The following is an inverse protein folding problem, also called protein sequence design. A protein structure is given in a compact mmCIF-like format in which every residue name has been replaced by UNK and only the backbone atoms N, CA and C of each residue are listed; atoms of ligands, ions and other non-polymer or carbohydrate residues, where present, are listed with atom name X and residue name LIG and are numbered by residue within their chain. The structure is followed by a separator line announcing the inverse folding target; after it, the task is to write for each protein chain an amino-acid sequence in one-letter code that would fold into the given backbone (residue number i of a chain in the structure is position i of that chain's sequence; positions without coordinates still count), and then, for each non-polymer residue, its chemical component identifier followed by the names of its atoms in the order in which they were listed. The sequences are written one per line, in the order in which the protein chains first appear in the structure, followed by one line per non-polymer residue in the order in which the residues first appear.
data_IF_822533084108
#
_entry.id   IF_822533084108
#
_cell.length_a   1.000
_cell.length_b   1.000
_cell.length_c   1.000
_cell.angle_alpha   90.00
_cell.angle_beta   90.00
_cell.angle_gamma   90.00
#
_symmetry.space_group_name_H-M   'P 1'
#
loop_
_entity.id
_entity.type
_entity.pdbx_description
1 polymer ?
#
# COMPACT_ATOMS: atom_id res chain seq x y z
N UNK A 1 -3.13 7.83 -29.87
CA UNK A 1 -1.78 7.77 -30.32
C UNK A 1 -1.38 6.58 -29.85
N UNK A 2 -0.54 5.58 -30.68
CA UNK A 2 -0.36 4.25 -30.12
C UNK A 2 1.42 4.45 -29.79
N UNK A 3 1.93 4.32 -29.03
CA UNK A 3 3.21 4.53 -27.78
C UNK A 3 3.95 3.53 -29.12
N UNK A 4 5.35 3.86 -29.31
CA UNK A 4 6.33 3.66 -30.49
C UNK A 4 6.61 2.41 -29.72
N UNK A 5 7.05 2.60 -28.18
CA UNK A 5 7.51 2.11 -27.13
C UNK A 5 6.97 0.90 -26.83
N UNK A 6 5.41 0.70 -26.76
CA UNK A 6 4.70 -0.26 -26.67
C UNK A 6 4.64 -1.38 -27.88
N UNK A 7 4.97 -0.89 -28.39
CA UNK A 7 4.63 -1.94 -29.90
C UNK A 7 6.05 -2.51 -29.68
N UNK A 8 7.14 -1.88 -29.59
CA UNK A 8 8.67 -2.32 -29.75
C UNK A 8 8.37 -2.95 -28.50
N UNK A 9 8.29 -3.22 -27.08
CA UNK A 9 8.25 -3.62 -26.42
C UNK A 9 7.41 -4.95 -26.91
N UNK A 10 6.39 -4.73 -27.07
CA UNK A 10 5.56 -6.23 -27.36
C UNK A 10 6.01 -7.55 -28.49
N UNK A 11 7.20 -6.57 -29.44
CA UNK A 11 7.67 -7.11 -30.55
C UNK A 11 8.81 -8.10 -29.65
N UNK A 12 9.80 -7.37 -29.36
CA UNK A 12 10.74 -7.79 -28.31
C UNK A 12 10.27 -9.02 -27.44
N UNK A 13 8.98 -8.52 -26.46
CA UNK A 13 9.00 -9.67 -26.03
C UNK A 13 8.33 -10.88 -27.00
N UNK A 14 7.29 -11.08 -27.67
CA UNK A 14 7.09 -11.86 -29.07
C UNK A 14 8.05 -12.69 -29.66
N UNK A 15 8.86 -11.87 -30.32
CA UNK A 15 10.25 -12.32 -30.61
C UNK A 15 11.03 -13.21 -30.11
N UNK A 16 10.69 -12.79 -29.08
CA UNK A 16 11.40 -14.14 -27.84
C UNK A 16 10.79 -14.98 -27.03
N UNK A 17 9.47 -15.52 -27.58
CA UNK A 17 8.64 -15.94 -26.80
C UNK A 17 7.88 -15.91 -24.99
N UNK A 18 8.49 -14.60 -24.73
CA UNK A 18 8.30 -14.56 -23.49
C UNK A 18 6.69 -14.16 -23.00
N UNK A 19 6.53 -14.94 -22.65
CA UNK A 19 4.57 -14.48 -22.09
C UNK A 19 4.59 -12.17 -21.36
N UNK A 20 3.71 -12.52 -20.81
CA UNK A 20 3.12 -10.96 -20.14
C UNK A 20 3.71 -11.18 -19.11
N UNK A 21 3.59 -12.18 -18.05
CA UNK A 21 3.43 -12.30 -16.81
C UNK A 21 5.14 -12.56 -16.42
N UNK A 22 5.70 -13.28 -17.20
CA UNK A 22 7.39 -13.72 -17.13
C UNK A 22 8.35 -12.07 -17.52
N UNK A 23 8.05 -11.77 -18.22
CA UNK A 23 8.62 -10.03 -18.25
C UNK A 23 8.03 -9.32 -16.94
N UNK A 24 6.64 -9.24 -16.26
CA UNK A 24 6.44 -8.71 -15.38
C UNK A 24 7.18 -9.14 -14.25
N UNK A 25 7.55 -10.87 -14.22
CA UNK A 25 8.08 -11.28 -12.94
C UNK A 25 9.80 -10.70 -12.66
N UNK A 26 10.28 -10.70 -14.46
CA UNK A 26 11.27 -10.09 -14.36
C UNK A 26 11.60 -9.03 -13.64
N UNK A 27 10.34 -8.14 -14.15
CA UNK A 27 10.77 -6.59 -13.39
C UNK A 27 10.48 -6.22 -12.34
N UNK A 28 9.89 -7.18 -11.74
CA UNK A 28 8.74 -6.99 -10.04
C UNK A 28 7.72 -6.15 -10.63
N UNK A 29 6.67 -5.73 -11.81
CA UNK A 29 5.75 -5.16 -11.78
C UNK A 29 4.77 -6.21 -12.02
N UNK A 30 3.43 -5.62 -12.07
CA UNK A 30 2.16 -6.69 -12.37
C UNK A 30 2.05 -6.53 -13.71
N UNK A 31 1.39 -8.06 -14.17
CA UNK A 31 1.25 -8.15 -15.78
C UNK A 31 0.48 -6.62 -16.40
N UNK A 32 -0.79 -6.23 -15.71
CA UNK A 32 -1.75 -5.20 -16.24
C UNK A 32 -0.59 -4.57 -16.49
N UNK A 33 0.85 -3.85 -15.49
CA UNK A 33 1.57 -2.98 -16.21
C UNK A 33 2.27 -2.86 -17.25
N UNK A 34 2.70 -4.20 -17.44
CA UNK A 34 3.23 -4.78 -18.84
C UNK A 34 2.15 -4.73 -20.10
N UNK A 35 1.26 -4.75 -19.98
CA UNK A 35 -0.04 -5.14 -20.92
C UNK A 35 -0.09 -3.18 -21.10
N UNK A 36 -0.36 -2.47 -20.13
CA UNK A 36 -0.80 -1.23 -19.87
C UNK A 36 0.65 -0.26 -20.81
N UNK A 37 1.66 -0.36 -20.84
CA UNK A 37 2.64 -0.36 -21.48
C UNK A 37 2.61 -0.96 -22.83
N UNK A 38 2.31 -1.94 -23.14
CA UNK A 38 2.20 -2.35 -24.61
C UNK A 38 1.16 -2.26 -25.28
N UNK A 39 0.01 -1.56 -24.45
CA UNK A 39 -1.11 -0.89 -24.96
C UNK A 39 -1.16 0.92 -25.16
N UNK A 40 -0.20 1.11 -24.67
CA UNK A 40 0.32 2.94 -24.70
C UNK A 40 -0.60 3.38 -23.61
N UNK A 41 -1.37 2.86 -22.95
CA UNK A 41 -2.13 3.18 -21.76
C UNK A 41 -1.08 3.93 -21.03
N UNK A 42 0.06 3.31 -20.11
CA UNK A 42 0.84 3.74 -19.62
C UNK A 42 2.56 3.68 -19.98
N UNK A 43 3.23 4.71 -19.45
CA UNK A 43 4.50 4.60 -20.32
C UNK A 43 5.88 4.10 -18.87
N UNK A 44 6.40 3.46 -19.64
CA UNK A 44 7.80 2.64 -18.84
C UNK A 44 8.67 3.77 -18.29
N UNK A 45 8.77 4.17 -16.74
CA UNK A 45 9.74 5.32 -16.75
C UNK A 45 11.34 4.86 -16.68
N UNK A 46 11.84 5.76 -16.84
CA UNK A 46 13.60 5.59 -17.47
C UNK A 46 14.22 4.63 -16.29
N UNK A 47 14.19 4.14 -14.78
CA UNK A 47 14.85 3.03 -14.99
C UNK A 47 14.12 1.24 -15.36
N UNK A 48 12.70 1.36 -15.66
CA UNK A 48 12.20 -0.04 -15.90
C UNK A 48 12.83 -0.03 -17.85
N UNK A 49 12.78 0.98 -18.61
CA UNK A 49 13.72 1.57 -19.79
C UNK A 49 14.94 0.82 -19.84
N UNK A 50 15.45 1.04 -18.63
CA UNK A 50 16.97 0.31 -18.66
C UNK A 50 16.66 -1.22 -18.55
N UNK A 51 16.21 -1.55 -17.62
CA UNK A 51 15.74 -3.00 -16.70
C UNK A 51 15.65 -3.97 -18.69
N UNK A 52 14.25 -3.05 -19.18
CA UNK A 52 13.80 -3.35 -20.32
C UNK A 52 14.98 -3.62 -21.33
N UNK A 53 16.36 -2.30 -21.66
CA UNK A 53 16.98 -2.46 -22.78
C UNK A 53 18.05 -3.88 -22.13
N UNK A 54 18.60 -4.03 -21.05
CA UNK A 54 19.02 -5.15 -20.51
C UNK A 54 18.92 -6.18 -20.46
N UNK A 55 17.63 -6.94 -20.45
CA UNK A 55 16.52 -7.67 -20.23
C UNK A 55 16.72 -8.41 -22.30
N UNK A 56 16.29 -7.55 -22.58
CA UNK A 56 15.93 -7.87 -24.27
C UNK A 56 17.67 -7.37 -24.88
N UNK A 57 19.05 -7.03 -24.37
CA UNK A 57 19.76 -7.02 -25.27
C UNK A 57 19.53 -6.05 -26.14
N UNK A 58 19.16 -5.05 -25.92
CA UNK A 58 19.18 -4.22 -26.98
C UNK A 58 19.54 -2.44 -26.33
N UNK A 59 19.58 -1.44 -26.90
CA UNK A 59 19.94 -0.11 -26.79
C UNK A 59 18.56 0.30 -26.23
N UNK A 60 18.24 1.69 -25.62
CA UNK A 60 16.86 1.98 -24.88
C UNK A 60 16.54 2.98 -25.97
N UNK A 61 17.58 3.33 -26.89
CA UNK A 61 17.07 3.98 -28.29
C UNK A 61 16.11 3.16 -28.99
N UNK A 62 16.70 1.72 -29.17
CA UNK A 62 16.19 1.22 -30.11
C UNK A 62 14.54 0.38 -29.48
N UNK A 63 14.64 0.40 -27.88
CA UNK A 63 13.15 0.65 -27.42
C UNK A 63 12.13 1.73 -27.67
N UNK A 64 12.87 2.90 -27.77
CA UNK A 64 12.29 4.35 -28.16
C UNK A 64 11.94 4.57 -29.75
N UNK A 65 12.67 3.94 -30.36
CA UNK A 65 12.25 3.78 -31.88
C UNK A 65 12.37 5.24 -33.02
N UNK A 66 13.49 5.40 -32.92
CA UNK A 66 13.77 6.51 -34.45
C UNK A 66 12.38 6.12 -35.74
N UNK A 67 11.64 7.35 -35.91
CA UNK A 67 10.70 7.02 -36.84
C UNK A 67 10.94 6.95 -38.52
N UNK A 68 11.51 5.75 -38.59
CA UNK A 68 11.29 4.97 -39.91
C UNK A 68 10.37 3.97 -40.38
N UNK A 69 9.41 4.41 -41.06
CA UNK A 69 8.61 3.92 -42.08
C UNK A 69 9.13 2.86 -42.92
N UNK A 70 8.48 1.79 -42.99
CA UNK A 70 8.74 1.01 -43.73
C UNK A 70 7.57 -0.18 -44.00
N UNK A 71 6.78 -0.30 -44.18
CA UNK A 71 5.48 -0.49 -44.96
C UNK A 71 5.82 -2.14 -45.42
N UNK A 72 5.32 -3.51 -45.07
CA UNK A 72 4.46 -4.40 -45.96
C UNK A 72 3.99 -5.26 -45.10
N UNK A 73 2.75 -4.91 -44.75
CA UNK A 73 1.72 -6.09 -45.41
C UNK A 73 1.79 -7.68 -44.82
N UNK A 74 0.34 -7.97 -44.36
CA UNK A 74 -0.30 -9.59 -44.65
C UNK A 74 0.45 -10.82 -43.51
N UNK A 75 -0.52 -12.11 -43.12
CA UNK A 75 -1.79 -12.37 -43.20
C UNK A 75 -2.22 -13.18 -42.11
N UNK A 76 -3.61 -12.83 -42.08
CA UNK A 76 -4.13 -14.43 -41.37
C UNK A 76 -4.01 -14.90 -40.10
N UNK A 77 -5.04 -15.42 -39.34
CA UNK A 77 -6.16 -15.78 -39.32
C UNK A 77 -7.25 -15.76 -38.11
N UNK A 78 -8.42 -15.78 -38.92
CA UNK A 78 -9.75 -16.12 -37.61
C UNK A 78 -9.85 -17.26 -37.33
N UNK A 79 -10.41 -17.29 -36.21
CA UNK A 79 -11.21 -19.28 -35.39
C UNK A 79 -11.76 -17.96 -33.90
N UNK A 80 -13.14 -18.45 -34.13
CA UNK A 80 -13.74 -18.71 -33.23
C UNK A 80 -13.67 -19.97 -32.48
N UNK A 81 -14.08 -20.20 -31.11
CA UNK A 81 -15.17 -20.92 -30.58
C UNK A 81 -15.32 -20.26 -29.11
N UNK A 82 -16.76 -20.45 -28.50
CA UNK A 82 -16.96 -20.36 -27.06
C UNK A 82 -17.03 -21.91 -26.80
N UNK A 83 -17.09 -21.37 -25.06
CA UNK A 83 -17.85 -22.07 -24.37
C UNK A 83 -17.89 -21.69 -22.97
N UNK A 84 -19.06 -21.27 -22.20
CA UNK A 84 -19.42 -21.92 -20.76
C UNK A 84 -18.47 -21.00 -19.39
N UNK A 85 -19.74 -20.59 -18.58
CA UNK A 85 -19.63 -20.50 -17.61
C UNK A 85 -20.33 -22.34 -16.86
N UNK A 86 -20.42 -22.50 -15.97
CA UNK A 86 -20.20 -21.47 -14.32
C UNK A 86 -19.73 -22.34 -13.41
N UNK A 87 -19.99 -21.90 -12.44
CA UNK A 87 -19.21 -22.25 -10.98
C UNK A 87 -19.03 -21.90 -9.62
N UNK A 88 -19.77 -21.16 -8.92
CA UNK A 88 -19.51 -20.54 -7.90
C UNK A 88 -19.03 -22.02 -6.79
N UNK A 89 -17.97 -21.37 -5.30
CA UNK A 89 -18.55 -22.00 -4.14
C UNK A 89 -17.85 -21.40 -3.62
N UNK A 90 -18.17 -20.64 -2.25
CA UNK A 90 -18.15 -20.03 -1.13
C UNK A 90 -18.83 -21.38 0.11
N UNK A 91 -17.45 -21.65 0.82
CA UNK A 91 -17.91 -22.43 2.03
C UNK A 91 -16.28 -22.59 2.66
N UNK A 92 -16.76 -22.11 4.05
CA UNK A 92 -15.39 -22.05 5.16
C UNK A 92 -15.85 -20.89 5.69
N UNK A 93 -16.67 -20.20 6.61
CA UNK A 93 -16.57 -19.83 8.10
C UNK A 93 -16.06 -20.50 9.22
N UNK A 94 -15.11 -20.16 9.78
CA UNK A 94 -14.61 -20.57 11.20
C UNK A 94 -14.87 -19.52 12.19
N UNK A 95 -15.37 -19.25 12.99
CA UNK A 95 -15.57 -18.22 14.35
C UNK A 95 -14.54 -18.66 14.93
N UNK A 96 -14.09 -17.70 16.11
CA UNK A 96 -13.18 -17.44 17.01
C UNK A 96 -12.92 -16.44 17.41
N UNK A 97 -13.82 -14.87 17.69
CA UNK A 97 -13.73 -13.99 18.64
C UNK A 97 -13.42 -14.55 19.80
N UNK A 98 -12.26 -13.98 20.73
CA UNK A 98 -12.52 -13.53 22.50
C UNK A 98 -12.39 -12.10 23.06
N UNK A 99 -12.68 -11.99 23.89
CA UNK A 99 -13.53 -10.71 24.49
C UNK A 99 -12.73 -9.83 24.57
N UNK A 100 -12.60 -8.45 24.82
CA UNK A 100 -11.84 -7.21 24.82
C UNK A 100 -11.69 -6.94 26.05
N UNK A 101 -10.73 -6.85 26.80
CA UNK A 101 -9.94 -6.49 28.30
C UNK A 101 -8.76 -5.34 27.66
N UNK A 102 -9.07 -4.31 28.58
CA UNK A 102 -7.88 -3.57 28.66
C UNK A 102 -6.83 -3.23 27.23
N UNK A 103 -6.87 -2.06 26.59
CA UNK A 103 -6.47 -1.15 25.32
C UNK A 103 -5.76 -0.07 25.58
N UNK A 104 -4.53 0.21 26.88
CA UNK A 104 -3.70 1.02 26.81
C UNK A 104 -2.90 0.70 27.42
N UNK A 105 -1.68 -0.13 26.81
CA UNK A 105 -0.51 -0.96 26.84
C UNK A 105 0.72 0.07 26.05
N UNK A 106 1.06 1.37 26.66
CA UNK A 106 2.18 2.49 26.21
C UNK A 106 3.28 1.21 26.92
N UNK A 107 3.52 0.26 25.75
CA UNK A 107 5.10 -0.15 25.56
C UNK A 107 6.23 0.99 26.04
N UNK A 108 6.32 0.85 27.25
CA UNK A 108 7.40 1.79 27.60
C UNK A 108 8.87 1.07 27.72
N UNK A 109 9.80 1.36 26.63
CA UNK A 109 11.60 1.63 26.50
C UNK A 109 11.97 1.18 28.09
N UNK A 110 11.91 0.41 28.74
CA UNK A 110 12.95 0.67 30.22
C UNK A 110 14.33 0.39 29.33
N UNK A 111 15.77 0.57 29.97
CA UNK A 111 16.81 0.27 29.47
C UNK A 111 17.44 -1.37 29.73
N UNK A 112 16.37 -1.77 30.33
CA UNK A 112 16.58 -3.20 30.64
C UNK A 112 16.06 -4.28 29.81
N UNK A 113 15.92 -4.32 28.74
CA UNK A 113 15.99 -5.65 28.18
C UNK A 113 14.63 -6.47 28.52
N UNK A 114 13.51 -6.61 28.67
CA UNK A 114 12.38 -7.22 28.12
C UNK A 114 11.43 -6.48 27.24
N UNK A 115 11.77 -6.29 25.81
CA UNK A 115 10.47 -5.92 25.37
C UNK A 115 9.38 -7.36 25.20
N UNK A 116 8.22 -6.71 25.30
CA UNK A 116 6.88 -7.51 25.35
C UNK A 116 6.75 -7.76 23.75
N UNK A 117 7.62 -7.58 22.91
CA UNK A 117 7.72 -8.30 21.31
C UNK A 117 7.55 -9.95 21.60
N UNK A 118 7.57 -11.03 22.26
CA UNK A 118 7.68 -12.12 22.62
C UNK A 118 6.03 -12.32 22.98
N UNK A 119 5.34 -11.03 23.58
CA UNK A 119 3.93 -11.48 23.57
C UNK A 119 2.95 -10.80 22.88
N UNK A 120 3.95 -10.57 21.34
CA UNK A 120 3.57 -10.22 20.71
C UNK A 120 3.75 -11.02 18.92
N UNK A 121 2.47 -11.01 18.11
CA UNK A 121 2.75 -11.89 17.11
C UNK A 121 4.13 -11.73 16.13
N UNK A 122 5.02 -10.45 16.26
CA UNK A 122 5.81 -10.45 16.14
C UNK A 122 7.38 -11.40 16.42
N UNK A 123 7.04 -12.23 17.41
CA UNK A 123 8.08 -12.57 18.16
C UNK A 123 8.21 -14.14 17.26
N UNK A 124 6.93 -14.58 16.53
CA UNK A 124 7.15 -15.97 15.42
C UNK A 124 8.37 -15.24 14.07
N UNK A 125 8.60 -13.71 13.83
CA UNK A 125 9.36 -13.33 12.73
C UNK A 125 10.47 -13.11 13.31
N UNK A 126 10.87 -13.17 14.45
CA UNK A 126 12.57 -13.17 14.59
C UNK A 126 13.72 -13.89 14.01
N UNK A 127 14.55 -13.27 13.66
CA UNK A 127 15.88 -13.73 13.51
C UNK A 127 16.50 -14.50 14.78
N UNK A 128 17.44 -15.74 14.99
CA UNK A 128 17.49 -16.82 15.81
C UNK A 128 18.67 -15.77 16.54
N UNK A 129 19.46 -14.20 16.00
CA UNK A 129 20.38 -13.51 16.81
C UNK A 129 19.46 -12.18 15.72
N UNK A 130 18.80 -11.83 16.45
CA UNK A 130 17.81 -10.49 15.57
C UNK A 130 17.55 -9.58 17.23
N UNK A 131 18.47 -8.68 17.22
CA UNK A 131 18.92 -8.02 18.47
C UNK A 131 16.72 -6.74 18.06
N UNK A 132 16.17 -6.70 19.11
CA UNK A 132 15.22 -5.69 18.90
C UNK A 132 15.94 -4.07 19.71
N UNK A 133 15.78 -3.46 19.21
CA UNK A 133 15.93 -2.10 19.69
C UNK A 133 14.67 -1.32 20.01
N UNK A 134 13.17 -1.12 19.48
CA UNK A 134 12.31 -0.84 20.13
C UNK A 134 10.61 -1.90 19.91
N UNK A 135 9.78 -1.68 20.25
CA UNK A 135 8.22 -2.49 20.11
C UNK A 135 7.36 -1.57 20.19
N UNK A 136 6.01 -1.49 19.70
CA UNK A 136 5.22 -0.83 19.72
C UNK A 136 4.06 -1.09 18.98
N UNK A 137 2.97 -0.47 19.62
CA UNK A 137 1.34 -0.06 18.50
C UNK A 137 1.30 1.63 18.26
N UNK A 138 0.47 1.72 17.66
CA UNK A 138 -0.94 2.90 17.38
C UNK A 138 -1.16 3.14 18.36
N UNK A 139 -0.92 4.68 18.65
CA UNK A 139 -1.35 5.33 20.01
C UNK A 139 -3.49 5.31 19.15
N UNK A 140 -3.84 4.76 20.13
CA UNK A 140 -5.94 5.60 20.37
C UNK A 140 -5.59 6.94 19.74
N UNK A 141 -4.95 7.52 19.95
CA UNK A 141 -5.25 9.72 19.91
C UNK A 141 -5.56 10.03 19.14
N UNK A 142 -5.36 9.33 17.41
CA UNK A 142 -5.11 9.92 16.29
C UNK A 142 -6.09 9.11 15.41
N UNK A 143 -6.92 8.38 15.29
CA UNK A 143 -7.81 7.57 14.69
C UNK A 143 -8.01 8.62 13.33
N UNK A 144 -7.61 7.98 12.09
CA UNK A 144 -7.71 8.72 10.75
C UNK A 144 -7.56 9.95 10.56
N UNK A 145 -6.63 11.09 11.07
CA UNK A 145 -6.68 12.39 10.70
C UNK A 145 -7.95 13.39 11.14
N UNK A 146 -7.84 14.37 11.29
CA UNK A 146 -9.29 15.70 10.90
C UNK A 146 -9.72 14.96 9.31
N UNK A 147 -11.14 15.26 9.15
CA UNK A 147 -11.48 15.68 7.86
C UNK A 147 -11.05 16.58 7.59
N UNK A 148 -10.53 16.77 6.24
CA UNK A 148 -10.16 17.86 5.82
C UNK A 148 -11.45 18.90 5.46
N UNK A 149 -11.01 20.47 5.39
CA UNK A 149 -12.51 21.08 5.13
C UNK A 149 -12.94 21.07 3.82
N UNK A 150 -12.50 20.71 3.23
CA UNK A 150 -13.07 20.40 1.38
C UNK A 150 -13.94 19.16 2.26
N UNK A 151 -13.68 18.13 2.60
CA UNK A 151 -13.97 16.74 2.92
C UNK A 151 -15.60 17.09 3.95
N UNK A 152 -15.54 17.55 5.18
CA UNK A 152 -16.65 18.31 5.71
C UNK A 152 -17.61 19.28 4.84
N UNK A 153 -16.95 19.82 3.98
CA UNK A 153 -18.10 20.53 3.27
C UNK A 153 -18.83 19.69 2.13
N UNK A 154 -18.24 18.88 1.31
CA UNK A 154 -19.00 17.96 0.42
C UNK A 154 -19.71 17.10 1.02
N UNK A 155 -18.80 16.61 2.54
CA UNK A 155 -20.10 15.29 3.35
C UNK A 155 -21.46 16.31 3.87
N UNK A 156 -21.24 17.44 3.61
CA UNK A 156 -22.08 18.46 5.07
C UNK A 156 -23.27 18.55 3.24
N UNK A 157 -22.67 18.63 2.18
CA UNK A 157 -23.44 19.17 0.77
C UNK A 157 -24.22 18.13 0.39
N UNK A 158 -23.30 16.47 0.87
CA UNK A 158 -24.12 15.45 0.16
C UNK A 158 -25.23 14.74 1.11
N UNK A 159 -25.33 15.62 2.16
CA UNK A 159 -25.66 14.89 3.25
C UNK A 159 -27.29 16.02 3.04
N UNK A 160 -27.07 17.22 2.85
CA UNK A 160 -28.44 17.78 2.46
C UNK A 160 -28.98 17.33 0.98
N UNK A 161 -28.03 16.78 0.34
CA UNK A 161 -28.74 16.43 -1.29
C UNK A 161 -29.31 15.23 -1.01
N UNK A 162 -29.03 14.45 -0.31
CA UNK A 162 -29.67 12.68 0.41
C UNK A 162 -30.81 13.06 0.66
N UNK A 163 -30.66 14.22 1.45
CA UNK A 163 -32.16 14.45 2.22
C UNK A 163 -33.37 15.07 1.24
N UNK A 164 -33.14 15.83 0.57
CA UNK A 164 -33.16 16.50 -0.72
C UNK A 164 -34.26 15.46 -1.81
N UNK A 165 -33.32 14.26 -2.25
CA UNK A 165 -33.57 13.80 -3.14
C UNK A 165 -34.53 12.65 -2.05
N UNK A 166 -34.43 12.15 -1.23
CA UNK A 166 -35.38 11.10 -0.25
C UNK A 166 -36.30 11.31 -0.44
N UNK A 167 -36.30 12.75 -0.05
CA UNK A 167 -38.10 13.69 -0.44
C UNK A 167 -38.43 13.70 -1.23
N UNK A 168 -38.08 14.09 -2.76
CA UNK A 168 -38.14 14.37 -4.00
C UNK A 168 -38.63 12.69 -4.42
N UNK A 169 -37.44 11.33 -4.11
CA UNK A 169 -37.53 10.36 -4.92
C UNK A 169 -39.23 9.72 -4.38
N UNK A 170 -39.24 9.68 -3.07
CA UNK A 170 -40.54 9.12 -2.41
C UNK A 170 -42.31 9.76 -2.87
N UNK A 171 -41.82 11.07 -3.14
CA UNK A 171 -43.20 11.30 -4.29
C UNK A 171 -43.46 10.75 -5.81
N UNK A 172 -42.35 10.15 -6.66
CA UNK A 172 -42.29 9.86 -7.65
C UNK A 172 -42.73 8.17 -7.69
N UNK A 173 -42.13 7.53 -6.73
CA UNK A 173 -42.44 5.96 -6.42
C UNK A 173 -41.66 5.50 -5.26
N UNK A 174 -42.51 4.74 -4.44
CA UNK A 174 -42.18 3.90 -3.37
C UNK A 174 -40.59 2.96 -3.68
N UNK A 175 -40.27 2.40 -5.07
CA UNK A 175 -38.92 2.29 -5.43
C UNK A 175 -38.05 3.03 -4.83
N UNK A 176 -37.99 4.15 -5.64
CA UNK A 176 -36.99 5.41 -5.98
C UNK A 176 -36.80 5.34 -4.32
N UNK A 177 -37.79 5.52 -3.20
CA UNK A 177 -37.50 6.20 -1.88
C UNK A 177 -36.68 4.55 -1.32
N UNK A 178 -36.75 3.76 -1.79
CA UNK A 178 -35.94 2.74 -1.00
C UNK A 178 -34.60 2.69 -1.69
N UNK A 179 -34.52 3.13 -2.75
CA UNK A 179 -33.05 3.55 -3.45
C UNK A 179 -32.36 4.26 -2.86
N UNK A 180 -33.24 5.83 -2.59
CA UNK A 180 -32.69 6.88 -1.67
C UNK A 180 -31.35 6.41 -0.66
N UNK A 181 -32.52 5.12 0.07
CA UNK A 181 -31.82 4.98 1.45
C UNK A 181 -30.35 3.93 1.33
N UNK A 182 -30.20 3.32 0.15
CA UNK A 182 -29.10 2.84 -0.34
C UNK A 182 -27.62 4.11 -0.71
N UNK A 183 -28.07 5.32 -1.05
CA UNK A 183 -27.33 6.17 -1.46
C UNK A 183 -26.97 6.85 0.36
N UNK A 184 -27.81 6.75 1.06
CA UNK A 184 -27.67 7.28 2.30
C UNK A 184 -26.36 6.23 3.03
N UNK A 185 -26.82 5.54 2.70
CA UNK A 185 -26.07 3.98 3.32
C UNK A 185 -24.59 4.22 2.84
N UNK A 186 -24.65 4.17 1.22
CA UNK A 186 -23.19 4.57 0.65
C UNK A 186 -22.43 6.04 1.55
N UNK A 187 -23.28 6.92 1.53
CA UNK A 187 -22.64 8.40 1.78
C UNK A 187 -22.31 7.81 3.48
N UNK A 188 -23.12 7.72 4.06
CA UNK A 188 -22.36 6.91 5.54
C UNK A 188 -21.13 6.32 5.62
N UNK A 189 -21.56 5.39 4.86
CA UNK A 189 -19.94 4.24 4.69
C UNK A 189 -18.63 5.65 4.39
N UNK A 190 -18.86 6.42 3.20
CA UNK A 190 -17.57 7.14 3.04
C UNK A 190 -17.25 7.96 3.84
N UNK A 191 -18.43 9.05 4.99
CA UNK A 191 -18.13 9.79 5.49
C UNK A 191 -17.48 8.96 6.94
N UNK A 192 -17.97 8.21 7.59
CA UNK A 192 -17.54 7.60 8.76
C UNK A 192 -16.59 6.06 8.67
N UNK A 193 -16.95 5.48 7.08
CA UNK A 193 -16.31 3.66 7.34
C UNK A 193 -14.66 3.80 7.41
N UNK A 194 -14.24 4.69 6.76
CA UNK A 194 -12.62 4.38 6.94
C UNK A 194 -12.38 4.92 8.76
N UNK A 195 -12.65 6.30 9.30
CA UNK A 195 -12.50 5.70 10.85
C UNK A 195 -12.81 4.71 11.50
N UNK A 196 -14.17 4.18 11.13
CA UNK A 196 -14.44 3.08 11.86
C UNK A 196 -13.65 1.71 11.41
N UNK A 197 -13.38 1.63 10.47
CA UNK A 197 -12.40 0.45 9.88
C UNK A 197 -11.01 0.27 10.72
N UNK A 198 -10.54 1.56 10.50
CA UNK A 198 -9.12 2.34 11.29
C UNK A 198 -9.07 2.07 13.04
N UNK A 199 -10.31 2.50 13.12
CA UNK A 199 -10.38 2.51 14.76
C UNK A 199 -10.84 0.80 15.15
N UNK A 200 -11.19 -0.28 14.25
CA UNK A 200 -11.14 -1.75 14.62
C UNK A 200 -10.01 -2.22 14.31
N UNK A 201 -9.21 -1.50 13.45
CA UNK A 201 -8.18 -2.17 13.03
C UNK A 201 -6.65 -2.27 13.56
N UNK A 202 -6.36 -0.76 14.09
CA UNK A 202 -5.88 -0.29 14.87
C UNK A 202 -4.29 -0.69 16.10
N UNK A 203 -5.80 -1.65 17.06
CA UNK A 203 -5.03 -2.22 18.21
C UNK A 203 -4.26 -3.30 17.81
N UNK A 204 -4.53 -4.10 16.18
CA UNK A 204 -4.19 -5.38 16.00
C UNK A 204 -2.29 -5.09 15.17
N UNK A 205 -2.31 -3.46 15.16
CA UNK A 205 -1.12 -3.58 14.56
C UNK A 205 0.10 -3.19 15.67
N UNK A 206 1.29 -3.97 14.60
CA UNK A 206 2.28 -4.34 15.97
C UNK A 206 3.84 -3.95 15.07
N UNK A 207 4.57 -3.55 15.57
CA UNK A 207 5.39 -2.12 15.12
C UNK A 207 6.59 -3.27 15.90
N UNK A 208 7.73 -3.39 15.36
CA UNK A 208 8.97 -3.42 16.08
C UNK A 208 10.13 -3.03 15.21
N UNK A 209 11.44 -2.32 15.67
CA UNK A 209 12.67 -1.91 14.91
C UNK A 209 13.78 -2.69 15.71
N UNK A 210 14.42 -3.38 14.69
CA UNK A 210 15.47 -4.33 14.86
C UNK A 210 17.21 -3.85 14.79
N UNK A 211 17.95 -4.54 14.82
CA UNK A 211 19.56 -4.04 14.23
C UNK A 211 19.57 -4.66 12.90
N UNK A 212 18.48 -5.00 11.98
CA UNK A 212 18.49 -5.40 11.01
C UNK A 212 17.52 -5.04 9.65
N UNK A 213 16.80 -4.56 10.33
CA UNK A 213 15.47 -4.25 9.48
C UNK A 213 14.17 -3.69 10.60
N UNK A 214 12.89 -3.13 9.85
CA UNK A 214 11.86 -2.26 10.48
C UNK A 214 10.51 -3.80 10.15
N UNK A 215 9.75 -3.85 10.95
CA UNK A 215 8.95 -4.80 10.70
C UNK A 215 7.77 -4.66 10.95
N UNK A 216 6.52 -5.14 10.80
CA UNK A 216 4.83 -4.54 10.47
C UNK A 216 4.13 -5.26 10.31
N UNK A 217 3.31 -5.80 11.51
CA UNK A 217 2.80 -7.08 11.40
C UNK A 217 1.42 -6.66 12.12
N UNK A 218 0.01 -6.76 10.87
CA UNK A 218 -1.23 -6.47 10.86
C UNK A 218 -2.13 -8.13 11.20
N UNK A 219 -2.78 -7.99 12.10
CA UNK A 219 -3.79 -9.27 13.04
C UNK A 219 -4.97 -8.89 12.66
N UNK A 220 -5.22 -10.08 12.12
CA UNK A 220 -6.95 -9.78 11.38
C UNK A 220 -7.44 -11.56 10.97
N UNK A 221 -8.03 -11.35 10.47
CA UNK A 221 -8.71 -12.71 9.31
C UNK A 221 -7.44 -13.42 8.97
N UNK A 222 -6.31 -12.39 8.20
CA UNK A 222 -5.11 -13.40 7.86
C UNK A 222 -4.45 -12.02 8.19
N UNK A 223 -3.26 -12.35 8.66
CA UNK A 223 -2.11 -11.58 9.27
C UNK A 223 -1.33 -11.30 7.86
N UNK A 224 -1.21 -10.20 8.23
CA UNK A 224 -0.53 -9.71 7.08
C UNK A 224 1.17 -9.00 7.80
N UNK A 225 2.18 -9.59 7.33
CA UNK A 225 3.64 -9.11 8.15
C UNK A 225 4.14 -8.95 6.59
N UNK A 226 5.16 -7.29 7.01
CA UNK A 226 6.06 -6.84 6.22
C UNK A 226 7.42 -6.46 7.04
N UNK A 227 8.25 -7.17 6.24
CA UNK A 227 9.47 -5.96 6.80
C UNK A 227 10.52 -5.33 5.94
N UNK A 228 11.00 -4.32 6.07
CA UNK A 228 12.03 -3.48 5.46
C UNK A 228 13.73 -3.75 5.94
N UNK A 229 14.13 -4.27 5.04
CA UNK A 229 15.54 -4.34 5.17
C UNK A 229 16.44 -2.95 5.43
N UNK A 230 17.02 -2.57 6.18
CA UNK A 230 17.83 -1.07 5.90
C UNK A 230 18.39 -1.23 4.83
N UNK A 231 18.71 -2.06 4.14
CA UNK A 231 19.45 -2.23 2.44
C UNK A 231 18.57 -1.83 1.90
N UNK A 232 17.08 -2.07 1.82
CA UNK A 232 16.00 -1.62 1.21
C UNK A 232 15.13 -0.16 1.89
N UNK A 233 15.92 0.11 2.51
CA UNK A 233 15.15 1.38 3.34
C UNK A 233 16.01 2.92 2.46
N UNK A 234 15.42 3.39 1.51
CA UNK A 234 16.02 4.69 0.69
C UNK A 234 15.94 5.61 1.65
N UNK A 235 14.81 6.16 2.11
CA UNK A 235 14.43 7.48 3.28
C UNK A 235 13.72 6.86 4.58
N UNK A 236 13.20 7.27 5.67
CA UNK A 236 12.24 7.70 6.68
C UNK A 236 12.35 9.09 6.79
N UNK A 237 10.86 9.36 6.67
CA UNK A 237 10.18 10.32 6.93
C UNK A 237 9.54 10.56 8.06
N UNK A 238 9.66 11.48 8.80
CA UNK A 238 9.33 12.27 10.03
C UNK A 238 7.96 12.92 10.04
N UNK A 239 6.81 12.52 10.63
CA UNK A 239 5.76 13.28 10.72
C UNK A 239 4.95 13.82 11.59
N UNK A 240 5.70 14.56 12.51
CA UNK A 240 4.94 14.85 13.69
C UNK A 240 3.82 14.91 14.21
N UNK A 241 2.68 15.33 14.76
CA UNK A 241 1.28 15.50 15.47
C UNK A 241 1.46 16.94 15.85
N UNK A 242 0.60 17.61 15.39
CA UNK A 242 0.36 19.17 15.33
C UNK A 242 0.05 19.39 17.20
N UNK A 243 -0.03 18.79 17.73
CA UNK A 243 -0.19 19.04 19.31
C UNK A 243 1.03 18.89 20.55
N UNK A 244 2.12 18.67 19.73
CA UNK A 244 3.09 18.91 20.88
C UNK A 244 3.12 17.37 21.72
N UNK A 245 2.48 16.46 21.79
CA UNK A 245 2.45 14.98 22.47
C UNK A 245 3.52 14.14 22.03
N UNK A 246 4.29 14.19 21.38
CA UNK A 246 5.76 13.59 20.85
C UNK A 246 5.43 12.56 19.91
N UNK A 247 3.47 12.46 20.00
CA UNK A 247 2.93 11.58 18.76
C UNK A 247 3.42 11.90 17.50
N UNK A 248 3.91 10.94 16.44
CA UNK A 248 4.02 10.91 14.74
C UNK A 248 3.82 9.75 14.23
N UNK A 249 3.92 9.91 12.95
CA UNK A 249 3.71 8.87 12.07
C UNK A 249 5.43 9.24 11.56
N UNK A 250 6.04 7.83 11.41
CA UNK A 250 6.98 7.49 10.65
C UNK A 250 6.86 7.40 9.18
N UNK A 251 6.67 7.63 7.95
CA UNK A 251 6.59 6.99 6.53
C UNK A 251 8.01 6.56 6.07
N UNK A 252 8.33 5.05 5.63
CA UNK A 252 9.26 4.28 5.28
C UNK A 252 9.32 4.43 3.52
N UNK A 253 10.06 4.95 2.84
CA UNK A 253 10.17 5.10 1.20
C UNK A 253 11.31 4.04 0.95
N UNK A 254 10.52 3.30 -0.27
CA UNK A 254 11.56 2.24 -0.69
C UNK A 254 11.50 2.40 -1.97
N UNK A 255 12.21 1.79 -3.35
CA UNK A 255 12.27 1.61 -4.80
C UNK A 255 11.41 1.27 -5.35
N UNK A 256 10.59 -0.13 -4.57
CA UNK A 256 10.09 -0.57 -5.02
C UNK A 256 8.33 -0.04 -4.61
N UNK A 257 8.39 0.90 -3.64
CA UNK A 257 6.74 1.72 -3.12
C UNK A 257 7.94 3.05 -3.03
N UNK A 258 7.13 4.09 -4.16
CA UNK A 258 7.17 5.49 -3.71
C UNK A 258 5.76 5.74 -3.76
N UNK A 259 5.56 6.53 -2.31
CA UNK A 259 3.96 6.49 -1.88
C UNK A 259 3.74 7.69 -3.19
N UNK A 260 2.33 7.15 -4.21
CA UNK A 260 1.95 8.12 -5.25
C UNK A 260 1.50 9.44 -4.69
N UNK A 261 1.51 9.95 -3.33
CA UNK A 261 0.49 11.54 -2.65
C UNK A 261 1.57 11.93 -2.65
N UNK A 262 1.21 13.50 -3.10
CA UNK A 262 2.36 14.72 -2.35
C UNK A 262 1.69 14.94 -0.91
N UNK A 263 2.54 14.18 -0.17
CA UNK A 263 2.56 14.42 1.13
C UNK A 263 2.45 16.18 1.48
N UNK A 264 1.30 16.77 1.53
CA UNK A 264 0.93 17.82 2.21
C UNK A 264 1.13 18.12 3.17
N UNK A 265 1.56 18.10 4.40
CA UNK A 265 1.62 18.25 5.86
C UNK A 265 0.11 17.36 6.73
N UNK A 266 -0.56 16.54 6.03
CA UNK A 266 -1.78 15.90 6.81
C UNK A 266 -1.83 14.34 6.90
N UNK A 267 -2.39 13.71 7.53
CA UNK A 267 -2.12 12.65 8.32
C UNK A 267 -3.45 11.94 7.56
N UNK A 268 -4.24 12.61 7.06
CA UNK A 268 -5.59 12.14 6.03
C UNK A 268 -5.75 10.69 5.45
N UNK A 269 -4.67 10.43 5.08
CA UNK A 269 -4.36 9.38 3.25
C UNK A 269 -3.92 8.42 3.90
N UNK A 270 -2.87 8.35 4.81
CA UNK A 270 -2.40 6.84 5.44
C UNK A 270 -3.38 5.86 5.02
N UNK A 271 -4.53 5.99 6.06
CA UNK A 271 -5.56 4.95 6.24
C UNK A 271 -6.26 4.23 5.34
N UNK A 272 -6.02 3.98 3.96
CA UNK A 272 -6.22 3.27 2.85
C UNK A 272 -5.48 2.10 3.03
N UNK A 273 -5.97 0.81 3.28
CA UNK A 273 -5.63 -0.42 4.26
C UNK A 273 -4.27 -1.00 3.86
N UNK A 274 -4.50 -0.47 2.14
CA UNK A 274 -2.28 -0.86 1.88
C UNK A 274 -1.44 -0.47 2.18
N UNK A 275 -1.97 1.21 2.66
CA UNK A 275 -0.71 1.64 3.31
C UNK A 275 0.10 1.53 4.70
N UNK A 276 -1.27 1.24 5.43
CA UNK A 276 -0.93 0.49 7.21
C UNK A 276 0.75 -0.04 6.97
N UNK A 277 1.00 -0.79 6.11
CA UNK A 277 2.63 -1.85 5.99
C UNK A 277 3.56 -0.50 5.45
N UNK A 278 3.67 0.44 5.37
CA UNK A 278 4.28 1.46 4.70
C UNK A 278 4.82 2.38 5.89
N UNK A 279 4.01 2.56 7.03
CA UNK A 279 4.44 3.46 7.75
C UNK A 279 4.45 3.19 9.19
N UNK A 280 5.02 3.36 10.28
CA UNK A 280 4.39 3.46 11.70
C UNK A 280 3.50 4.32 12.12
N UNK A 281 2.66 4.55 12.32
CA UNK A 281 1.37 5.19 12.49
C UNK A 281 1.29 5.99 13.62
N UNK A 282 0.98 6.99 13.81
CA UNK A 282 0.67 6.78 15.86
C UNK A 282 1.72 6.50 16.64
N UNK A 283 2.87 6.70 16.36
CA UNK A 283 3.59 6.24 17.78
C UNK A 283 4.08 6.98 18.06
N UNK A 284 3.86 6.71 19.62
CA UNK A 284 4.34 7.67 20.99
C UNK A 284 5.67 7.71 20.60
N UNK A 285 6.29 9.06 21.42
CA UNK A 285 7.35 9.54 21.21
C UNK A 285 8.34 9.44 19.53
N UNK A 286 8.07 9.52 18.54
CA UNK A 286 8.08 9.40 17.47
C UNK A 286 9.41 9.89 16.48
N UNK A 287 9.85 10.89 17.17
CA UNK A 287 11.39 11.18 17.01
C UNK A 287 12.66 10.48 17.50
N UNK A 288 12.14 9.88 19.13
CA UNK A 288 13.54 8.94 19.43
C UNK A 288 13.47 7.86 18.43
N UNK A 289 11.69 7.33 18.43
CA UNK A 289 11.76 5.78 17.23
C UNK A 289 12.49 6.49 15.86
N UNK A 290 12.54 7.44 15.12
CA UNK A 290 12.77 7.65 14.00
C UNK A 290 14.43 8.25 14.12
N UNK A 291 14.82 8.54 15.03
CA UNK A 291 16.26 8.68 15.82
C UNK A 291 17.09 7.25 15.90
N UNK A 292 16.49 6.31 16.34
CA UNK A 292 16.45 5.26 16.20
C UNK A 292 16.58 4.41 15.10
N UNK A 293 16.12 4.29 14.38
CA UNK A 293 15.82 4.05 13.19
C UNK A 293 17.10 4.27 12.22
N UNK A 294 17.64 5.59 11.95
CA UNK A 294 18.55 5.84 11.36
C UNK A 294 19.93 5.42 12.13
N UNK A 295 20.03 5.80 13.15
CA UNK A 295 20.96 5.15 13.89
C UNK A 295 21.55 3.99 13.79
N UNK A 296 20.48 2.78 13.79
CA UNK A 296 20.34 1.25 13.34
C UNK A 296 20.84 1.24 11.58
N UNK A 297 19.95 1.62 11.05
CA UNK A 297 20.75 1.91 9.43
C UNK A 297 22.02 2.36 8.90
N UNK A 298 22.22 3.11 10.08
CA UNK A 298 23.98 3.76 9.61
C UNK A 298 25.16 2.61 10.56
N UNK A 299 24.24 1.89 11.49
CA UNK A 299 25.45 0.74 12.34
C UNK A 299 25.31 -0.43 11.08
N UNK A 300 24.02 -0.99 10.94
CA UNK A 300 24.09 -1.84 9.90
C UNK A 300 24.98 -1.32 8.23
N UNK A 301 24.70 -0.38 7.37
CA UNK A 301 25.52 0.01 6.35
C UNK A 301 27.33 -0.03 6.93
N UNK A 302 27.52 0.63 7.97
CA UNK A 302 28.99 0.64 8.36
C UNK A 302 29.39 -1.26 8.33
N UNK A 303 28.66 -2.00 9.39
CA UNK A 303 28.72 -3.64 9.29
C UNK A 303 29.04 -4.49 7.60
N UNK A 304 27.94 -3.57 6.94
CA UNK A 304 27.98 -4.27 6.05
C UNK A 304 29.31 -3.98 4.75
N UNK A 305 30.04 -2.91 5.24
CA UNK A 305 31.28 -1.93 4.21
C UNK A 305 32.21 -2.76 4.83
N UNK A 306 32.05 -3.20 6.16
CA UNK A 306 33.33 -3.82 6.79
C UNK A 306 33.02 -5.11 7.67
N UNK A 307 32.89 -5.96 6.57
CA UNK A 307 31.91 -7.56 7.21
C UNK A 307 33.62 -8.13 7.88
N UNK A 308 33.99 -8.27 8.93
CA UNK A 308 35.54 -8.82 9.46
C UNK A 308 36.14 -9.41 8.31
#
# INVERSE_FOLDING_TARGET
MKSIIGENLRRQREGRGMSVERVARMLEVKPATVVGWETGREHPEPAELELLAKMFDVSVEELHGTVENKTTKKAGAKADNSVSAPGDNLSGIGEGAKSPGDRSRVFGGEPEGRSDIWNSPLAAYLGENEKVLWAGQPTAEHVGGWMSGYERFFHVFMLAFALFWLAFAVNLSSIMGIFSLLFIGMWLYTAFGKYIVLSINKPNIYYAVTNMRVMLCITGRVNRFRDISYKRLSEARLILSRRGTGCGTIVFITPTHIPQYPYGRRYDRVANTNSLLDAFIDIADARRVYDMINAAKAEFEEYERHPF
#
